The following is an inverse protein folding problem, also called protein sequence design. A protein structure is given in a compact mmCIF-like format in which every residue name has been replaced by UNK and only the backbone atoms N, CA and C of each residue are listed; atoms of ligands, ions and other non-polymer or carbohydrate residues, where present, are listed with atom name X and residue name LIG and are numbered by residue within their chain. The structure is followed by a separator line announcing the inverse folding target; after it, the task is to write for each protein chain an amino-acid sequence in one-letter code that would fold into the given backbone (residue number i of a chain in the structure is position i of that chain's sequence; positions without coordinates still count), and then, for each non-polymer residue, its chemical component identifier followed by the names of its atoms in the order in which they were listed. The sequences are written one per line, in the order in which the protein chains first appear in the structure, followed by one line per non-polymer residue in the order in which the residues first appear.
data_IF_488561974454
#
_entry.id   IF_488561974454
#
_cell.length_a   1.000
_cell.length_b   1.000
_cell.length_c   1.000
_cell.angle_alpha   90.00
_cell.angle_beta   90.00
_cell.angle_gamma   90.00
#
_symmetry.space_group_name_H-M   'P 1'
#
loop_
_entity.id
_entity.type
_entity.pdbx_description
1 polymer ?
#
# COMPACT_ATOMS: atom_id res chain seq x y z
N UNK A 1 -2.44 -45.61 39.13
CA UNK A 1 -1.27 -45.13 40.06
C UNK A 1 -1.69 -43.88 40.93
N UNK A 2 -2.02 -43.80 41.95
CA UNK A 2 -2.07 -42.46 42.70
C UNK A 2 -0.65 -42.35 43.40
N UNK A 3 0.20 -41.17 42.67
CA UNK A 3 1.19 -41.22 43.75
C UNK A 3 1.80 -39.65 44.34
N UNK A 4 2.22 -38.92 45.54
CA UNK A 4 2.43 -37.66 45.87
C UNK A 4 3.80 -37.95 46.32
N UNK A 5 4.68 -37.26 45.56
CA UNK A 5 6.14 -37.25 46.01
C UNK A 5 7.17 -37.28 44.48
N UNK A 6 8.22 -38.04 44.59
CA UNK A 6 9.07 -38.63 43.60
C UNK A 6 9.06 -39.40 42.67
N UNK A 7 8.95 -39.28 41.24
CA UNK A 7 9.06 -40.96 40.53
C UNK A 7 10.17 -40.91 40.06
N UNK A 8 11.20 -41.21 39.81
CA UNK A 8 12.97 -41.17 39.70
C UNK A 8 12.96 -41.89 38.28
N UNK A 9 12.30 -43.14 38.25
CA UNK A 9 11.96 -43.61 36.72
C UNK A 9 10.75 -44.58 36.71
N UNK A 10 9.56 -44.43 35.50
CA UNK A 10 8.83 -45.53 35.55
C UNK A 10 8.61 -45.80 33.96
N UNK A 11 9.26 -46.71 33.61
CA UNK A 11 8.88 -47.00 32.27
C UNK A 11 7.85 -47.16 31.69
N UNK A 12 6.54 -47.73 32.04
CA UNK A 12 4.99 -47.98 31.56
C UNK A 12 4.11 -47.62 32.67
N UNK A 13 3.16 -46.44 32.83
CA UNK A 13 1.65 -46.52 32.73
C UNK A 13 0.52 -47.10 31.32
N UNK A 14 0.03 -48.35 31.93
CA UNK A 14 -1.03 -48.37 30.92
C UNK A 14 -2.56 -47.87 30.84
N UNK A 15 -2.66 -47.34 32.56
CA UNK A 15 -3.96 -47.18 32.61
C UNK A 15 -4.26 -45.64 33.08
N UNK A 16 -4.35 -45.25 34.07
CA UNK A 16 -4.25 -43.81 34.95
C UNK A 16 -3.11 -43.91 35.64
N UNK A 17 -2.72 -42.75 35.50
CA UNK A 17 -1.79 -42.20 36.42
C UNK A 17 -2.05 -40.91 37.04
N UNK A 18 -1.70 -40.66 38.53
CA UNK A 18 -2.54 -39.36 39.13
C UNK A 18 -1.39 -39.10 39.69
N UNK A 19 -0.30 -37.94 39.67
CA UNK A 19 0.79 -38.05 40.39
C UNK A 19 0.43 -36.33 41.11
N UNK A 20 1.19 -36.07 41.98
CA UNK A 20 1.41 -34.86 42.87
C UNK A 20 2.89 -35.01 43.03
N UNK A 21 3.97 -33.80 42.10
CA UNK A 21 5.25 -34.06 42.35
C UNK A 21 6.25 -34.01 41.40
N UNK A 22 7.11 -34.41 41.31
CA UNK A 22 8.63 -34.61 40.63
C UNK A 22 8.37 -35.98 39.55
N UNK A 23 8.50 -36.70 38.73
CA UNK A 23 8.29 -37.62 37.41
C UNK A 23 9.71 -37.30 36.88
N UNK A 24 11.27 -37.78 37.47
CA UNK A 24 12.24 -37.34 36.40
C UNK A 24 12.30 -37.92 35.17
N UNK A 25 11.70 -38.92 35.02
CA UNK A 25 11.59 -40.28 33.80
C UNK A 25 10.61 -40.70 33.35
N UNK A 26 9.91 -40.66 32.64
CA UNK A 26 8.43 -41.42 32.23
C UNK A 26 8.74 -42.21 30.71
N UNK A 27 9.08 -43.12 30.03
CA UNK A 27 8.93 -43.56 29.20
C UNK A 27 7.69 -43.95 28.34
N UNK A 28 6.51 -44.28 28.85
CA UNK A 28 4.99 -44.34 28.14
C UNK A 28 4.27 -44.67 28.99
N UNK A 29 3.40 -43.57 28.84
CA UNK A 29 1.63 -43.05 29.33
C UNK A 29 1.08 -43.62 27.90
N UNK A 30 0.12 -44.76 28.68
CA UNK A 30 -0.85 -45.38 27.16
C UNK A 30 -2.12 -44.32 27.39
N UNK A 31 -2.68 -44.47 28.40
CA UNK A 31 -4.19 -44.22 28.35
C UNK A 31 -4.56 -42.58 29.12
N UNK A 32 -4.25 -42.41 30.43
CA UNK A 32 -4.55 -41.01 30.97
C UNK A 32 -3.47 -40.59 31.98
N UNK A 33 -2.77 -39.29 31.61
CA UNK A 33 -1.95 -38.70 32.62
C UNK A 33 -2.35 -37.65 33.18
N UNK A 34 -2.42 -37.39 34.36
CA UNK A 34 -2.67 -36.07 35.38
C UNK A 34 -1.67 -36.24 36.09
N UNK A 35 -1.10 -34.89 35.79
CA UNK A 35 0.24 -34.11 37.07
C UNK A 35 0.05 -32.98 37.49
N UNK A 36 0.52 -32.76 38.78
CA UNK A 36 0.66 -31.65 39.45
C UNK A 36 2.08 -31.56 39.70
N UNK A 37 3.02 -31.21 39.25
CA UNK A 37 4.16 -30.55 39.44
C UNK A 37 5.16 -30.75 38.08
N UNK A 38 6.12 -31.28 37.88
CA UNK A 38 7.46 -31.05 37.15
C UNK A 38 7.40 -32.73 36.51
N UNK A 39 7.55 -32.48 35.13
CA UNK A 39 8.25 -34.02 34.61
C UNK A 39 9.26 -33.41 33.85
N UNK A 40 10.49 -33.96 34.55
CA UNK A 40 11.53 -33.84 33.21
C UNK A 40 11.58 -34.08 32.01
N UNK A 41 11.84 -35.73 31.77
CA UNK A 41 11.24 -36.37 30.51
C UNK A 41 10.05 -37.29 30.27
N UNK A 42 9.34 -37.24 29.06
CA UNK A 42 7.86 -37.82 29.22
C UNK A 42 8.46 -37.94 27.53
N UNK A 43 8.82 -39.42 27.01
CA UNK A 43 8.95 -39.58 25.93
C UNK A 43 7.25 -39.63 24.88
N UNK A 44 6.78 -41.04 25.47
CA UNK A 44 5.29 -41.03 24.97
C UNK A 44 4.50 -40.85 25.84
N UNK A 45 3.04 -39.88 25.41
CA UNK A 45 1.68 -40.07 25.87
C UNK A 45 0.74 -40.64 24.87
N UNK A 46 0.26 -41.49 24.44
CA UNK A 46 -0.79 -42.07 23.45
C UNK A 46 -2.25 -41.16 23.48
N UNK A 47 -2.36 -41.10 24.64
CA UNK A 47 -4.38 -40.91 24.40
C UNK A 47 -4.70 -39.74 25.02
N UNK A 48 -4.24 -39.57 26.66
CA UNK A 48 -4.70 -37.93 27.32
C UNK A 48 -3.87 -37.77 28.56
N UNK A 49 -3.30 -36.15 28.21
CA UNK A 49 -2.28 -35.85 29.19
C UNK A 49 -2.75 -34.25 29.56
N UNK A 50 -3.28 -34.51 31.22
CA UNK A 50 -3.36 -33.11 31.28
C UNK A 50 -2.06 -32.67 32.46
N UNK A 51 -1.66 -31.46 32.69
CA UNK A 51 -0.29 -31.55 33.35
C UNK A 51 -0.73 -30.15 34.13
N UNK A 52 -0.41 -30.09 35.25
CA UNK A 52 -0.41 -28.31 35.27
C UNK A 52 1.18 -28.36 36.51
N UNK A 53 2.06 -27.43 35.54
CA UNK A 53 3.31 -27.65 35.99
C UNK A 53 4.69 -27.43 34.75
N UNK A 54 5.55 -27.91 35.09
CA UNK A 54 6.34 -28.11 33.69
C UNK A 54 6.65 -29.38 33.57
N UNK A 55 6.95 -28.91 32.27
CA UNK A 55 7.07 -30.42 31.65
C UNK A 55 8.60 -29.99 30.86
N UNK A 56 9.75 -30.23 31.14
CA UNK A 56 10.92 -29.92 30.77
C UNK A 56 11.47 -30.66 28.85
N UNK A 57 11.34 -31.86 29.15
CA UNK A 57 11.00 -32.49 27.79
C UNK A 57 10.30 -33.48 27.38
N UNK A 58 9.02 -33.29 26.28
CA UNK A 58 7.94 -34.03 26.00
C UNK A 58 8.36 -34.87 24.29
N UNK A 59 8.51 -36.26 23.47
CA UNK A 59 9.13 -36.26 22.89
C UNK A 59 7.66 -36.15 21.61
N UNK A 60 6.81 -37.19 22.31
CA UNK A 60 5.40 -37.59 21.49
C UNK A 60 4.37 -37.38 22.22
N UNK A 61 3.32 -36.91 21.75
CA UNK A 61 1.68 -36.85 22.06
C UNK A 61 0.71 -36.85 21.46
N UNK A 62 0.40 -38.40 20.90
CA UNK A 62 -0.47 -38.47 19.76
C UNK A 62 -1.96 -37.95 19.77
N UNK A 63 -2.84 -37.90 20.51
CA UNK A 63 -3.94 -37.80 20.48
C UNK A 63 -4.19 -36.41 21.63
N UNK A 64 -4.31 -36.50 22.76
CA UNK A 64 -4.90 -34.83 23.43
C UNK A 64 -4.06 -34.67 24.80
N UNK A 65 -3.06 -33.39 24.66
CA UNK A 65 -2.59 -32.60 25.76
C UNK A 65 -3.19 -31.39 25.77
N UNK A 66 -3.72 -31.21 27.32
CA UNK A 66 -4.05 -30.37 28.03
C UNK A 66 -2.41 -29.80 29.30
N UNK A 67 -2.32 -28.22 29.00
CA UNK A 67 -1.45 -27.99 30.32
C UNK A 67 -1.29 -27.24 30.12
N UNK A 68 -1.17 -26.38 31.92
CA UNK A 68 -1.04 -24.74 31.73
C UNK A 68 -0.03 -25.18 32.76
N UNK A 69 1.17 -23.92 32.63
CA UNK A 69 2.65 -23.96 32.96
C UNK A 69 3.51 -23.73 31.68
N UNK A 70 4.88 -24.40 31.64
CA UNK A 70 5.77 -24.41 31.21
C UNK A 70 6.10 -25.35 30.18
N UNK A 71 6.02 -25.70 28.97
CA UNK A 71 6.73 -26.76 28.36
C UNK A 71 7.87 -26.21 28.04
N UNK A 72 8.83 -26.80 28.04
CA UNK A 72 10.70 -26.42 27.40
C UNK A 72 10.66 -26.58 26.34
N UNK A 73 10.69 -27.99 25.71
CA UNK A 73 10.71 -28.64 24.65
C UNK A 73 9.35 -29.68 24.29
N UNK A 74 8.80 -29.44 23.16
CA UNK A 74 8.06 -30.72 23.03
C UNK A 74 8.38 -30.81 21.30
N UNK A 75 8.57 -31.99 20.94
CA UNK A 75 9.02 -32.51 19.27
C UNK A 75 7.77 -32.69 18.40
N UNK A 76 6.56 -33.20 18.61
CA UNK A 76 5.51 -33.87 17.92
C UNK A 76 4.24 -33.79 19.06
N UNK A 77 3.62 -32.96 18.36
CA UNK A 77 1.92 -33.09 19.17
C UNK A 77 1.06 -33.56 17.85
N UNK A 78 0.43 -34.60 17.44
CA UNK A 78 -0.32 -35.27 16.46
C UNK A 78 -1.73 -34.48 16.25
N UNK A 79 -2.66 -34.93 17.39
CA UNK A 79 -3.90 -34.28 17.45
C UNK A 79 -4.65 -33.16 17.94
N UNK A 80 -4.56 -32.98 19.19
CA UNK A 80 -5.06 -31.59 20.09
C UNK A 80 -4.27 -31.48 20.86
N UNK A 81 -3.63 -30.30 20.96
CA UNK A 81 -2.79 -29.57 21.78
C UNK A 81 -3.79 -28.33 23.04
N UNK A 82 -3.79 -27.94 23.78
CA UNK A 82 -4.54 -26.87 24.43
C UNK A 82 -3.19 -26.47 25.56
N UNK A 83 -2.57 -25.41 25.63
CA UNK A 83 -1.58 -24.81 26.14
C UNK A 83 -2.20 -23.15 27.10
N UNK A 84 -1.70 -23.33 28.22
CA UNK A 84 -2.09 -22.02 28.80
C UNK A 84 -0.69 -21.80 29.74
N UNK A 85 0.01 -21.05 28.94
CA UNK A 85 1.15 -20.35 29.91
C UNK A 85 2.71 -20.26 28.51
N UNK A 86 3.70 -20.85 28.85
CA UNK A 86 5.13 -20.48 27.97
C UNK A 86 5.24 -22.30 27.62
N UNK A 87 4.96 -22.13 25.88
CA UNK A 87 6.20 -23.53 24.83
C UNK A 87 7.13 -22.61 24.93
N UNK A 88 8.43 -23.27 25.03
CA UNK A 88 9.84 -22.60 24.92
C UNK A 88 10.15 -23.29 23.28
N UNK A 89 10.29 -24.65 22.91
CA UNK A 89 10.44 -24.81 21.65
C UNK A 89 8.87 -25.83 21.31
N UNK A 90 8.71 -25.73 20.51
CA UNK A 90 7.67 -26.40 19.86
C UNK A 90 8.29 -26.99 18.45
N UNK A 91 8.27 -28.24 17.56
CA UNK A 91 9.09 -29.12 16.54
C UNK A 91 7.66 -28.53 15.54
N UNK A 92 6.62 -29.83 15.82
CA UNK A 92 5.61 -29.95 15.13
C UNK A 92 4.32 -30.16 16.01
N UNK A 93 3.43 -29.53 15.09
CA UNK A 93 1.67 -29.65 15.14
C UNK A 93 1.20 -30.09 14.17
N UNK A 94 0.54 -31.24 13.97
CA UNK A 94 -0.05 -31.65 12.85
C UNK A 94 -1.27 -30.71 12.75
N UNK A 95 -2.93 -31.45 13.95
CA UNK A 95 -3.86 -31.15 13.80
C UNK A 95 -4.53 -29.69 14.05
N UNK A 96 -4.36 -29.88 15.76
CA UNK A 96 -4.94 -28.32 15.78
C UNK A 96 -4.03 -28.24 17.71
N UNK A 97 -3.83 -26.75 17.23
CA UNK A 97 -2.84 -26.31 18.94
C UNK A 97 -3.96 -24.88 19.01
N UNK A 98 -4.19 -24.78 20.52
CA UNK A 98 -4.36 -23.67 20.96
C UNK A 98 -3.63 -23.24 22.14
N UNK A 99 -3.35 -21.98 22.04
CA UNK A 99 -2.61 -22.26 23.02
C UNK A 99 -2.69 -20.38 23.39
N UNK A 100 -2.91 -20.43 24.87
CA UNK A 100 -3.21 -18.54 25.65
C UNK A 100 -1.47 -18.20 26.10
N UNK A 101 -0.63 -17.85 25.41
CA UNK A 101 0.69 -17.01 26.31
C UNK A 101 1.72 -17.19 25.17
N UNK A 102 2.81 -17.51 25.55
CA UNK A 102 4.05 -17.15 24.91
C UNK A 102 4.71 -18.54 23.83
N UNK A 103 4.69 -18.35 22.60
CA UNK A 103 5.43 -19.40 22.00
C UNK A 103 6.79 -18.90 21.62
N UNK A 104 8.04 -19.55 22.35
CA UNK A 104 8.89 -18.80 21.82
C UNK A 104 9.61 -19.13 20.43
N UNK A 105 9.51 -20.37 20.14
CA UNK A 105 10.05 -20.87 18.95
C UNK A 105 8.73 -22.27 18.13
N UNK A 106 8.23 -21.69 17.23
CA UNK A 106 7.79 -22.93 17.19
C UNK A 106 8.08 -23.26 15.10
N UNK A 107 8.50 -24.49 14.74
CA UNK A 107 8.29 -24.45 13.35
C UNK A 107 7.89 -25.10 12.61
N UNK A 108 6.80 -25.64 12.62
CA UNK A 108 5.54 -26.47 11.75
C UNK A 108 4.11 -26.30 12.34
N UNK A 109 3.30 -25.54 12.11
CA UNK A 109 1.64 -25.92 12.38
C UNK A 109 1.33 -26.49 11.06
N UNK A 110 0.90 -27.28 10.79
CA UNK A 110 0.31 -28.18 9.64
C UNK A 110 -1.33 -27.78 9.39
N UNK A 111 -2.25 -27.62 10.20
CA UNK A 111 -3.71 -27.68 10.16
C UNK A 111 -4.43 -26.43 10.67
N UNK A 112 -4.42 -26.11 11.78
CA UNK A 112 -5.10 -25.44 12.95
C UNK A 112 -4.65 -24.83 13.91
N UNK A 113 -3.95 -23.33 13.78
CA UNK A 113 -3.38 -22.49 15.12
C UNK A 113 -4.27 -21.85 15.12
N UNK A 114 -4.38 -21.73 16.32
CA UNK A 114 -5.50 -20.69 17.30
C UNK A 114 -4.49 -20.02 18.33
N UNK A 115 -3.95 -18.98 18.55
CA UNK A 115 -3.20 -18.35 19.69
C UNK A 115 -3.39 -17.03 20.16
N UNK A 116 -3.57 -16.87 21.23
CA UNK A 116 -3.80 -15.38 22.59
C UNK A 116 -2.67 -15.50 22.85
N UNK A 117 -1.48 -13.90 22.49
CA UNK A 117 -0.24 -13.88 23.00
C UNK A 117 0.10 -13.65 22.50
N UNK A 118 1.75 -14.10 22.65
CA UNK A 118 2.92 -14.05 21.62
C UNK A 118 3.66 -14.79 20.85
N UNK A 119 3.95 -14.81 19.67
CA UNK A 119 4.82 -15.82 18.77
C UNK A 119 5.96 -14.88 18.66
N UNK A 120 6.92 -15.84 19.09
CA UNK A 120 8.43 -14.77 18.59
C UNK A 120 8.82 -15.58 17.60
N UNK A 121 8.95 -16.63 17.31
CA UNK A 121 9.22 -17.49 16.37
C UNK A 121 8.49 -18.36 15.57
N UNK A 122 8.02 -18.25 14.17
CA UNK A 122 6.93 -19.26 13.27
C UNK A 122 7.39 -19.67 12.40
N UNK A 123 8.05 -20.59 12.10
CA UNK A 123 8.49 -20.81 10.76
C UNK A 123 7.35 -21.11 9.47
N UNK A 124 7.05 -21.92 9.42
CA UNK A 124 5.41 -22.46 8.51
C UNK A 124 4.46 -22.59 9.48
N UNK A 125 3.34 -21.89 8.72
CA UNK A 125 1.79 -22.53 9.14
C UNK A 125 1.15 -22.96 7.51
N UNK A 126 0.79 -24.36 7.12
CA UNK A 126 0.06 -24.29 6.13
C UNK A 126 -1.04 -24.00 6.13
N UNK A 127 -1.60 -24.50 6.70
CA UNK A 127 -3.79 -24.40 6.86
C UNK A 127 -4.14 -23.21 7.18
N UNK A 128 -4.48 -22.87 8.50
CA UNK A 128 -5.32 -22.04 9.23
C UNK A 128 -4.50 -21.83 10.44
N UNK A 129 -4.05 -20.40 10.49
CA UNK A 129 -3.56 -19.28 11.31
C UNK A 129 -4.30 -18.25 11.76
N UNK A 130 -4.46 -18.03 13.53
CA UNK A 130 -5.97 -16.99 14.17
C UNK A 130 -5.41 -16.87 15.09
N UNK A 131 -4.56 -15.44 15.19
CA UNK A 131 -3.49 -14.95 15.74
C UNK A 131 -4.03 -13.74 16.46
N UNK A 132 -4.16 -13.69 18.06
CA UNK A 132 -4.44 -12.26 18.37
C UNK A 132 -3.46 -12.02 19.41
N UNK A 133 -2.19 -10.94 19.28
CA UNK A 133 -1.15 -10.60 20.18
C UNK A 133 -0.16 -9.85 19.36
N UNK A 134 0.66 -10.93 19.87
CA UNK A 134 1.72 -10.24 18.76
C UNK A 134 2.64 -11.44 17.90
N UNK A 135 3.47 -11.54 16.62
CA UNK A 135 3.94 -12.16 15.79
C UNK A 135 5.32 -11.86 15.90
N UNK A 136 6.29 -11.86 16.51
CA UNK A 136 7.64 -11.26 15.96
C UNK A 136 8.54 -11.56 14.77
N UNK A 137 8.48 -13.05 14.38
CA UNK A 137 8.52 -13.14 12.84
C UNK A 137 8.50 -14.30 12.65
N UNK A 138 7.75 -14.38 11.01
CA UNK A 138 6.89 -15.26 10.80
C UNK A 138 7.59 -15.64 9.28
N UNK A 139 8.11 -16.82 8.84
CA UNK A 139 8.27 -16.99 7.95
C UNK A 139 7.43 -17.31 6.70
N UNK A 140 6.98 -18.02 6.64
CA UNK A 140 5.63 -18.54 6.16
C UNK A 140 4.51 -19.41 6.10
N UNK A 141 3.56 -18.40 6.02
CA UNK A 141 2.04 -18.85 5.89
C UNK A 141 1.25 -19.51 4.09
N UNK A 142 1.05 -20.34 3.97
CA UNK A 142 0.74 -20.60 2.67
C UNK A 142 -1.10 -20.60 2.51
N UNK A 143 -1.68 -20.78 3.59
CA UNK A 143 -3.17 -21.07 3.06
C UNK A 143 -3.78 -19.68 3.69
N UNK A 144 -3.93 -19.96 5.02
CA UNK A 144 -5.31 -18.58 5.62
C UNK A 144 -4.48 -18.12 6.86
N UNK A 145 -4.53 -16.64 7.00
CA UNK A 145 -3.83 -16.18 8.07
C UNK A 145 -4.92 -15.36 8.35
N UNK A 146 -5.41 -14.79 9.73
CA UNK A 146 -6.12 -13.77 10.28
C UNK A 146 -5.28 -13.67 11.89
N UNK A 147 -4.86 -11.88 11.93
CA UNK A 147 -3.97 -11.77 13.39
C UNK A 147 -4.94 -10.58 13.34
N UNK A 148 -5.17 -10.33 14.27
CA UNK A 148 -5.04 -9.16 15.32
C UNK A 148 -4.42 -8.69 16.30
N UNK A 149 -3.75 -7.52 16.25
CA UNK A 149 -2.34 -7.20 16.25
C UNK A 149 -1.44 -6.89 15.63
N UNK A 150 0.01 -7.14 16.46
CA UNK A 150 1.08 -6.91 15.35
C UNK A 150 1.67 -7.68 14.73
N UNK A 151 2.28 -7.70 13.41
CA UNK A 151 3.13 -8.64 13.09
C UNK A 151 4.11 -7.30 12.66
N UNK A 152 5.86 -7.82 13.36
CA UNK A 152 6.77 -7.22 13.21
C UNK A 152 7.37 -7.70 11.86
N UNK A 153 7.63 -9.19 11.75
CA UNK A 153 8.63 -9.40 10.06
C UNK A 153 7.51 -10.48 9.77
N UNK A 154 6.88 -10.41 8.19
CA UNK A 154 6.48 -11.14 7.66
C UNK A 154 7.00 -11.99 6.44
N UNK A 155 7.59 -12.75 6.27
CA UNK A 155 8.56 -12.79 4.70
C UNK A 155 7.39 -13.01 3.40
N UNK A 156 6.54 -14.30 3.52
CA UNK A 156 5.40 -14.40 2.86
C UNK A 156 4.12 -15.29 3.20
N UNK A 157 3.28 -14.52 2.49
CA UNK A 157 1.62 -15.07 2.21
C UNK A 157 1.31 -15.52 1.10
N UNK A 158 1.07 -16.83 1.00
CA UNK A 158 0.54 -16.94 -0.06
C UNK A 158 -0.75 -17.08 -0.73
N UNK A 159 -1.62 -17.02 0.21
CA UNK A 159 -3.23 -17.58 -0.42
C UNK A 159 -4.10 -15.94 0.20
N UNK A 160 -4.09 -16.15 1.48
CA UNK A 160 -4.92 -15.22 2.15
C UNK A 160 -4.66 -14.44 3.64
N UNK A 161 -4.44 -13.40 3.78
CA UNK A 161 -4.01 -12.36 4.49
C UNK A 161 -5.28 -11.55 5.18
N UNK A 162 -5.78 -11.88 6.21
CA UNK A 162 -6.52 -10.45 6.84
C UNK A 162 -5.89 -10.21 8.40
N UNK A 163 -5.40 -8.72 8.26
CA UNK A 163 -5.01 -8.75 9.53
C UNK A 163 -5.68 -7.51 10.14
N UNK A 164 -5.44 -6.76 11.27
CA UNK A 164 -6.58 -5.95 12.00
C UNK A 164 -5.27 -5.43 12.63
N UNK A 165 -4.53 -4.36 12.60
CA UNK A 165 -3.35 -3.88 13.60
C UNK A 165 -2.41 -3.38 13.03
N UNK A 166 -1.26 -3.48 13.15
CA UNK A 166 0.03 -3.14 12.50
C UNK A 166 0.58 -4.66 11.99
N UNK A 167 1.35 -4.53 10.39
CA UNK A 167 2.10 -4.49 10.05
C UNK A 167 3.63 -4.18 9.76
N UNK A 168 5.05 -4.22 10.18
CA UNK A 168 5.84 -3.58 10.50
C UNK A 168 6.54 -3.86 9.10
N UNK A 169 6.92 -4.95 8.84
CA UNK A 169 7.90 -5.49 8.08
C UNK A 169 6.54 -6.29 6.78
N UNK A 170 6.84 -6.60 5.78
CA UNK A 170 6.01 -7.92 4.70
C UNK A 170 6.96 -7.52 3.20
N UNK A 171 8.07 -8.74 3.21
CA UNK A 171 8.18 -9.18 1.88
C UNK A 171 7.62 -9.55 1.00
N UNK A 172 6.88 -10.39 1.11
CA UNK A 172 6.03 -10.29 -0.05
C UNK A 172 4.16 -11.43 0.25
N UNK A 173 3.59 -10.83 -0.61
CA UNK A 173 2.02 -11.59 -0.57
C UNK A 173 1.47 -11.74 -2.06
N UNK A 174 1.20 -12.98 -2.53
CA UNK A 174 0.87 -13.43 -3.16
C UNK A 174 -0.50 -13.09 -3.86
N UNK A 175 -1.85 -13.52 -3.01
CA UNK A 175 -2.62 -13.48 -3.85
C UNK A 175 -3.67 -12.52 -3.20
N UNK A 176 -4.13 -12.82 -1.75
CA UNK A 176 -5.22 -12.11 -1.13
C UNK A 176 -4.92 -11.13 -0.01
N UNK A 177 -4.05 -9.81 -0.09
CA UNK A 177 -4.40 -9.35 1.12
C UNK A 177 -5.38 -7.93 1.89
N UNK A 178 -5.79 -8.33 2.85
CA UNK A 178 -6.78 -7.40 3.47
C UNK A 178 -6.44 -6.83 4.88
N UNK A 179 -5.70 -5.62 5.03
CA UNK A 179 -5.63 -4.74 6.34
C UNK A 179 -6.36 -3.64 6.74
N UNK A 180 -6.70 -3.96 8.25
CA UNK A 180 -7.47 -2.44 8.58
C UNK A 180 -6.40 -2.56 9.68
N UNK A 181 -5.91 -1.29 9.13
CA UNK A 181 -4.46 -0.31 10.46
C UNK A 181 -3.37 0.17 9.66
N UNK A 182 -1.91 -0.24 10.34
CA UNK A 182 -0.78 0.61 9.57
C UNK A 182 0.14 -1.17 8.80
N UNK A 183 0.20 -0.13 7.48
CA UNK A 183 1.64 -1.32 7.06
C UNK A 183 2.58 -0.49 7.27
N UNK A 184 3.82 -0.47 7.51
CA UNK A 184 5.18 0.34 7.48
C UNK A 184 6.21 0.05 6.45
N UNK A 185 6.61 -1.20 6.58
CA UNK A 185 7.36 -1.97 4.72
C UNK A 185 6.20 -2.80 4.59
N UNK A 186 6.07 -3.24 2.83
CA UNK A 186 5.66 -3.83 1.98
C UNK A 186 6.34 -3.70 0.45
N UNK A 187 7.12 -4.99 0.49
CA UNK A 187 7.95 -4.71 -0.98
C UNK A 187 7.18 -5.47 -1.90
N UNK A 188 6.53 -6.48 -1.85
CA UNK A 188 5.51 -6.97 -3.04
C UNK A 188 4.04 -7.74 -2.82
N UNK A 189 3.13 -6.94 -3.49
CA UNK A 189 1.90 -7.77 -3.37
C UNK A 189 1.37 -7.65 -5.08
N UNK A 190 1.38 -9.10 -5.19
CA UNK A 190 1.33 -9.38 -6.90
C UNK A 190 -0.48 -9.30 -7.15
N UNK A 191 -1.38 -10.13 -6.31
CA UNK A 191 -2.99 -9.85 -6.93
C UNK A 191 -4.11 -9.14 -6.41
N UNK A 192 -4.00 -9.14 -5.56
CA UNK A 192 -5.34 -8.19 -4.75
C UNK A 192 -4.94 -7.92 -2.99
N UNK A 193 -4.59 -6.05 -3.34
CA UNK A 193 -4.19 -5.59 -2.16
C UNK A 193 -5.64 -4.85 -1.62
N UNK A 194 -6.30 -5.05 -0.50
CA UNK A 194 -7.51 -4.08 -0.12
C UNK A 194 -6.78 -3.91 1.38
N UNK A 195 -6.71 -2.25 1.49
CA UNK A 195 -6.10 -1.72 2.95
C UNK A 195 -6.75 -0.35 3.12
N UNK A 196 -7.41 -0.45 4.50
CA UNK A 196 -7.70 0.80 5.48
C UNK A 196 -6.80 1.09 6.66
N UNK A 197 -6.54 2.78 6.14
CA UNK A 197 -5.46 3.07 7.44
C UNK A 197 -4.24 3.54 6.27
N UNK A 198 -3.38 3.40 6.86
CA UNK A 198 -1.70 3.96 6.42
C UNK A 198 -0.35 2.86 5.99
N UNK A 199 0.08 3.28 4.61
CA UNK A 199 0.58 2.36 4.13
C UNK A 199 1.91 3.20 4.30
N UNK A 200 2.97 3.31 4.74
CA UNK A 200 4.05 4.19 4.82
C UNK A 200 5.38 3.97 3.52
N UNK A 201 5.44 2.62 3.07
CA UNK A 201 6.09 2.49 2.23
C UNK A 201 5.74 1.20 1.28
N UNK A 202 5.59 1.33 0.19
CA UNK A 202 5.14 -0.03 -0.84
C UNK A 202 6.02 0.29 -2.18
N UNK A 203 6.86 -1.05 -2.11
CA UNK A 203 7.66 -0.98 -3.73
C UNK A 203 6.91 -1.27 -4.71
N UNK A 204 6.34 -2.30 -4.68
CA UNK A 204 5.48 -2.86 -6.04
C UNK A 204 4.17 -3.67 -5.88
N UNK A 205 3.25 -3.17 -6.17
CA UNK A 205 2.11 -3.47 -6.53
C UNK A 205 1.24 -3.90 -8.37
N UNK A 206 1.38 -5.05 -8.30
CA UNK A 206 1.17 -6.14 -9.62
C UNK A 206 -0.22 -5.56 -10.46
N UNK A 207 -1.30 -5.95 -9.92
CA UNK A 207 -2.49 -6.58 -10.11
C UNK A 207 -3.37 -5.41 -9.75
N UNK A 208 -3.94 -5.46 -8.36
CA UNK A 208 -4.75 -4.79 -8.05
C UNK A 208 -5.13 -4.11 -6.65
N UNK A 209 -4.95 -2.81 -6.47
CA UNK A 209 -4.28 -1.84 -5.15
C UNK A 209 -6.04 -1.10 -4.93
N UNK A 210 -6.79 -1.47 -3.83
CA UNK A 210 -8.04 -0.59 -3.17
C UNK A 210 -7.07 -0.19 -1.84
N UNK A 211 -7.25 1.10 -1.62
CA UNK A 211 -6.67 2.10 -0.50
C UNK A 211 -7.81 2.94 -0.10
N UNK A 212 -8.43 2.92 0.86
CA UNK A 212 -8.58 3.71 1.97
C UNK A 212 -8.00 4.24 3.03
N UNK A 213 -7.41 5.50 3.12
CA UNK A 213 -6.09 6.49 3.94
C UNK A 213 -5.08 6.91 3.33
N UNK A 214 -3.96 6.77 3.64
CA UNK A 214 -2.72 6.96 3.09
C UNK A 214 -1.82 6.67 2.87
N UNK A 215 -1.48 6.49 1.84
CA UNK A 215 0.19 6.33 1.50
C UNK A 215 0.91 7.04 0.98
N UNK A 216 1.89 6.94 1.87
CA UNK A 216 3.25 8.27 1.93
C UNK A 216 4.31 7.92 0.67
N UNK A 217 4.93 6.38 0.52
CA UNK A 217 5.60 6.14 -0.34
C UNK A 217 5.07 4.83 -1.49
N UNK A 218 4.89 4.75 -2.73
CA UNK A 218 4.56 3.93 -3.78
C UNK A 218 5.45 4.07 -4.91
N UNK A 219 6.09 2.71 -5.19
CA UNK A 219 7.23 3.32 -6.11
C UNK A 219 6.77 2.73 -7.37
N UNK A 220 6.24 1.51 -7.38
CA UNK A 220 5.01 1.02 -8.50
C UNK A 220 4.00 0.34 -8.64
N UNK A 221 2.94 0.51 -9.55
CA UNK A 221 1.86 0.25 -9.07
C UNK A 221 1.06 0.24 -10.96
N UNK A 222 1.15 -1.25 -11.12
CA UNK A 222 1.49 -2.04 -12.71
C UNK A 222 -0.01 -1.93 -13.17
N UNK A 223 -0.77 -2.53 -12.81
CA UNK A 223 -2.44 -2.69 -13.17
C UNK A 223 -3.56 -1.63 -12.74
N UNK A 224 -4.08 -1.74 -11.53
CA UNK A 224 -5.02 -1.15 -10.85
C UNK A 224 -4.65 -0.69 -9.43
N UNK A 225 -4.63 1.09 -9.73
CA UNK A 225 -5.13 1.80 -8.18
C UNK A 225 -6.38 1.97 -8.32
N UNK A 226 -7.02 2.00 -7.15
CA UNK A 226 -8.00 2.83 -6.62
C UNK A 226 -7.94 3.37 -5.31
N UNK A 227 -7.51 3.97 -5.09
CA UNK A 227 -7.47 5.26 -3.50
C UNK A 227 -8.32 6.30 -3.28
N UNK A 228 -8.74 6.01 -1.32
CA UNK A 228 -9.81 7.22 -1.72
C UNK A 228 -8.70 7.70 -0.49
N UNK A 229 -8.12 9.28 -0.32
CA UNK A 229 -7.58 10.01 0.59
C UNK A 229 -6.04 10.42 0.26
N UNK A 230 -5.12 10.15 0.58
CA UNK A 230 -3.62 10.89 0.53
C UNK A 230 -2.66 9.89 -0.42
N UNK A 231 -1.80 10.26 -1.12
CA UNK A 231 -0.84 9.63 -1.58
C UNK A 231 0.09 10.96 -1.41
N UNK A 232 1.02 10.70 -1.09
CA UNK A 232 2.43 11.47 -0.73
C UNK A 232 3.57 11.51 -2.21
N UNK A 233 4.11 10.32 -2.30
CA UNK A 233 4.41 10.26 -3.20
C UNK A 233 4.42 8.94 -3.97
N UNK A 234 4.23 8.84 -5.32
CA UNK A 234 3.98 7.92 -6.15
C UNK A 234 5.06 8.41 -7.54
N UNK A 235 5.91 7.16 -7.68
CA UNK A 235 6.81 7.56 -8.62
C UNK A 235 6.16 6.69 -10.06
N UNK A 236 5.43 5.46 -10.42
CA UNK A 236 4.75 5.12 -11.50
C UNK A 236 3.58 4.49 -11.55
N UNK A 237 2.80 4.50 -12.43
CA UNK A 237 1.72 4.34 -12.24
C UNK A 237 1.52 3.76 -13.88
N UNK A 238 1.26 2.30 -14.33
CA UNK A 238 1.36 2.13 -16.03
C UNK A 238 -0.14 2.34 -16.15
N UNK A 239 -1.00 1.33 -15.48
CA UNK A 239 -2.35 1.13 -16.43
C UNK A 239 -3.25 1.83 -16.32
N UNK A 240 -3.98 2.11 -15.04
CA UNK A 240 -4.91 2.69 -15.23
C UNK A 240 -4.95 2.96 -13.01
N UNK A 241 -5.20 4.38 -12.70
CA UNK A 241 -5.43 4.89 -11.67
C UNK A 241 -6.30 5.74 -11.60
N UNK A 242 -7.29 5.36 -10.38
CA UNK A 242 -8.61 6.56 -9.88
C UNK A 242 -8.12 6.43 -8.61
N UNK A 243 -8.06 8.05 -8.26
CA UNK A 243 -7.80 8.30 -7.13
C UNK A 243 -9.05 9.62 -6.43
N UNK A 244 -9.15 9.81 -5.30
CA UNK A 244 -10.29 10.38 -4.79
C UNK A 244 -9.31 10.82 -3.55
N UNK A 245 -8.79 12.51 -3.43
CA UNK A 245 -8.39 12.87 -2.72
C UNK A 245 -7.34 14.01 -3.30
N UNK A 246 -5.77 14.00 -2.74
CA UNK A 246 -4.82 14.38 -2.94
C UNK A 246 -3.31 13.57 -3.26
N UNK A 247 -2.92 14.16 -4.30
CA UNK A 247 -1.46 13.39 -4.77
C UNK A 247 -0.58 13.96 -4.26
N UNK A 248 0.38 14.44 -3.66
CA UNK A 248 1.61 15.64 -3.26
C UNK A 248 2.46 15.35 -4.83
N UNK A 249 2.95 14.17 -4.95
CA UNK A 249 4.22 14.38 -6.10
C UNK A 249 3.70 13.02 -6.66
N UNK A 250 3.95 12.87 -7.76
CA UNK A 250 3.61 11.62 -8.96
C UNK A 250 4.45 12.19 -10.06
N UNK A 251 5.37 11.13 -10.51
CA UNK A 251 6.49 11.18 -11.61
C UNK A 251 6.05 10.50 -12.83
N UNK A 252 5.35 9.25 -13.27
CA UNK A 252 4.52 8.88 -13.80
C UNK A 252 3.71 8.14 -14.07
N UNK A 253 3.02 8.58 -14.41
CA UNK A 253 1.57 8.05 -15.65
C UNK A 253 1.35 7.39 -16.36
N UNK A 254 1.26 6.59 -17.40
CA UNK A 254 1.41 6.06 -18.71
C UNK A 254 0.35 5.94 -19.12
N UNK A 255 -0.90 5.10 -18.80
CA UNK A 255 -1.83 5.18 -19.69
C UNK A 255 -3.06 5.74 -19.02
N UNK A 256 -3.89 5.44 -17.88
CA UNK A 256 -5.24 6.06 -17.60
C UNK A 256 -5.22 6.62 -16.40
N UNK A 257 -5.46 8.23 -16.00
CA UNK A 257 -5.77 8.86 -14.66
C UNK A 257 -6.96 9.02 -14.90
N UNK A 258 -7.41 9.13 -13.19
CA UNK A 258 -8.71 9.51 -12.98
C UNK A 258 -8.81 10.05 -11.93
N UNK A 259 -8.68 11.98 -11.57
CA UNK A 259 -8.34 11.99 -10.07
C UNK A 259 -9.70 13.10 -10.07
N UNK A 260 -10.37 12.99 -8.32
CA UNK A 260 -11.38 13.85 -7.67
C UNK A 260 -10.39 14.38 -7.15
N UNK A 261 -10.07 15.83 -7.04
CA UNK A 261 -9.34 16.39 -5.80
C UNK A 261 -8.23 17.45 -6.35
N UNK A 262 -7.00 17.73 -5.62
CA UNK A 262 -5.58 18.04 -5.98
C UNK A 262 -4.57 17.23 -6.20
N UNK A 263 -3.81 17.61 -7.43
CA UNK A 263 -2.63 16.64 -7.40
C UNK A 263 -1.60 18.52 -7.63
N UNK A 264 -0.42 18.03 -6.41
CA UNK A 264 0.68 19.22 -6.23
C UNK A 264 1.41 19.25 -6.99
N UNK A 265 2.06 18.22 -7.24
CA UNK A 265 2.83 17.95 -9.01
C UNK A 265 3.10 16.89 -9.40
N UNK A 266 3.13 16.93 -10.42
CA UNK A 266 3.24 15.90 -11.82
C UNK A 266 4.15 16.46 -12.81
N UNK A 267 5.47 15.27 -13.27
CA UNK A 267 6.11 15.06 -13.72
C UNK A 267 5.66 14.90 -15.28
N UNK A 268 5.10 13.79 -15.65
CA UNK A 268 5.00 12.96 -16.80
C UNK A 268 3.38 12.43 -16.75
N UNK A 269 2.90 12.37 -17.81
CA UNK A 269 1.38 11.85 -18.29
C UNK A 269 1.57 11.53 -19.52
N UNK A 270 1.32 10.48 -20.07
CA UNK A 270 1.73 10.41 -21.62
C UNK A 270 0.20 10.15 -22.59
N UNK A 271 -1.00 9.26 -21.78
CA UNK A 271 -1.92 9.04 -22.23
C UNK A 271 -3.05 9.84 -22.32
N UNK A 272 -3.60 9.22 -21.36
CA UNK A 272 -5.30 9.93 -20.88
C UNK A 272 -5.55 10.59 -19.44
N UNK A 273 -5.36 11.55 -19.31
CA UNK A 273 -5.89 12.12 -17.83
C UNK A 273 -6.91 12.39 -17.84
N UNK A 274 -7.80 12.55 -16.67
CA UNK A 274 -9.26 12.96 -16.60
C UNK A 274 -9.08 13.92 -15.11
N UNK A 275 -9.04 15.31 -14.55
CA UNK A 275 -9.26 15.43 -13.53
C UNK A 275 -10.15 16.36 -12.90
N UNK A 276 -10.80 16.23 -11.95
CA UNK A 276 -11.94 17.42 -11.47
C UNK A 276 -11.16 17.66 -10.16
N UNK A 277 -10.41 19.36 -9.82
CA UNK A 277 -9.69 20.27 -8.94
C UNK A 277 -9.08 20.49 -9.58
N UNK A 278 -8.20 21.49 -8.34
CA UNK A 278 -7.13 22.39 -8.43
C UNK A 278 -5.75 21.45 -9.34
N UNK A 279 -4.67 22.24 -9.91
CA UNK A 279 -3.38 21.53 -10.19
C UNK A 279 -2.88 22.82 -9.87
N UNK A 280 -1.41 22.39 -8.83
CA UNK A 280 -0.13 23.31 -8.87
C UNK A 280 1.25 22.59 -9.38
N UNK A 281 2.45 23.71 -9.80
CA UNK A 281 3.92 23.19 -10.30
C UNK A 281 4.08 22.02 -10.85
N UNK A 282 4.17 21.87 -12.15
CA UNK A 282 3.87 21.25 -12.36
C UNK A 282 5.48 21.55 -13.32
N UNK A 283 6.67 20.57 -12.79
CA UNK A 283 7.77 20.26 -13.82
C UNK A 283 7.41 19.33 -14.76
N UNK A 284 8.30 19.76 -15.66
CA UNK A 284 8.06 19.48 -17.41
C UNK A 284 8.39 17.49 -17.56
N UNK A 285 7.18 16.91 -18.15
CA UNK A 285 7.61 16.59 -19.96
C UNK A 285 6.48 16.71 -20.49
N UNK A 286 5.56 17.05 -21.19
CA UNK A 286 4.17 16.67 -21.91
C UNK A 286 3.54 16.41 -21.38
N UNK A 287 2.80 16.89 -21.11
CA UNK A 287 1.10 16.61 -20.83
C UNK A 287 -0.05 16.28 -21.79
N UNK A 288 -0.32 15.69 -22.50
CA UNK A 288 -1.69 15.01 -23.25
C UNK A 288 -2.99 15.33 -22.19
N UNK A 289 -3.66 16.76 -22.01
CA UNK A 289 -4.98 16.14 -21.75
C UNK A 289 -5.99 16.18 -22.92
N UNK A 290 -7.48 15.01 -22.18
CA UNK A 290 -8.58 15.40 -22.26
C UNK A 290 -9.79 15.72 -21.61
N UNK A 291 -9.46 16.84 -21.13
CA UNK A 291 -10.23 17.16 -19.71
C UNK A 291 -11.09 18.29 -20.30
N UNK A 292 -12.45 18.19 -19.72
CA UNK A 292 -13.54 19.08 -20.14
C UNK A 292 -13.00 20.62 -19.52
N UNK A 293 -12.18 20.79 -18.48
CA UNK A 293 -11.81 22.30 -18.37
C UNK A 293 -10.64 22.26 -17.09
N UNK A 294 -9.72 22.62 -17.17
CA UNK A 294 -8.58 22.86 -16.32
C UNK A 294 -8.49 24.43 -15.26
N UNK A 295 -8.07 24.44 -14.22
CA UNK A 295 -8.08 25.31 -13.26
C UNK A 295 -6.84 25.38 -12.46
N UNK A 296 -5.48 26.46 -13.03
CA UNK A 296 -4.34 26.92 -12.72
C UNK A 296 -4.33 27.83 -11.52
N UNK A 297 -3.59 27.17 -10.56
CA UNK A 297 -2.51 28.67 -9.73
C UNK A 297 -1.79 28.52 -9.25
N UNK A 298 -0.66 28.14 -9.67
CA UNK A 298 0.69 27.98 -9.75
C UNK A 298 1.70 29.08 -10.87
N UNK A 299 2.68 29.13 -10.69
CA UNK A 299 3.77 29.50 -12.12
C UNK A 299 4.82 28.22 -12.12
N UNK A 300 5.39 28.00 -13.69
CA UNK A 300 6.27 26.71 -13.60
C UNK A 300 6.89 27.48 -14.26
N UNK A 301 8.13 26.79 -14.29
CA UNK A 301 9.77 27.12 -15.19
C UNK A 301 9.69 26.61 -16.52
N UNK A 302 8.99 25.75 -16.97
CA UNK A 302 8.87 26.06 -18.61
C UNK A 302 7.37 24.30 -18.54
N UNK A 303 6.26 25.17 -19.29
CA UNK A 303 5.30 24.08 -19.72
C UNK A 303 5.17 23.75 -21.18
N UNK A 304 4.94 22.38 -20.99
CA UNK A 304 4.44 22.10 -22.70
C UNK A 304 2.62 21.03 -22.57
N UNK A 305 1.89 21.95 -22.86
CA UNK A 305 0.80 21.29 -22.78
C UNK A 305 -0.32 21.29 -24.48
N UNK A 306 -0.93 20.05 -24.48
CA UNK A 306 -2.37 20.31 -25.12
C UNK A 306 -3.81 20.24 -24.46
N UNK A 307 -4.38 20.65 -25.05
CA UNK A 307 -5.98 20.61 -23.83
C UNK A 307 -6.79 20.51 -25.73
N UNK A 308 -7.92 19.66 -25.14
CA UNK A 308 -8.63 19.66 -26.21
C UNK A 308 -9.69 20.56 -25.86
N UNK A 309 -10.82 20.48 -26.34
CA UNK A 309 -11.83 21.54 -26.95
C UNK A 309 -12.19 22.19 -26.16
N UNK A 310 -12.41 22.22 -24.59
CA UNK A 310 -13.05 22.96 -24.04
C UNK A 310 -12.63 24.22 -23.24
N UNK A 311 -11.92 24.39 -22.56
CA UNK A 311 -11.26 25.47 -21.64
C UNK A 311 -10.25 25.12 -20.49
N UNK A 312 -9.12 26.19 -20.78
CA UNK A 312 -7.84 26.79 -20.02
C UNK A 312 -7.98 27.90 -19.27
N UNK A 313 -8.03 27.68 -17.69
CA UNK A 313 -7.77 29.04 -16.59
C UNK A 313 -6.87 28.53 -16.27
N UNK A 314 -5.81 30.23 -16.36
CA UNK A 314 -4.41 30.05 -15.29
C UNK A 314 -4.38 31.48 -14.54
N UNK A 315 -4.46 31.46 -13.71
CA UNK A 315 -4.00 32.78 -12.39
C UNK A 315 -2.79 33.19 -12.30
N UNK A 316 -1.93 32.43 -12.73
CA UNK A 316 -0.14 33.02 -12.67
C UNK A 316 0.64 33.26 -13.65
N UNK A 317 1.91 33.46 -13.79
CA UNK A 317 2.60 33.63 -14.98
C UNK A 317 4.19 32.16 -14.98
N UNK A 318 4.03 31.97 -15.64
CA UNK A 318 4.91 30.77 -15.95
C UNK A 318 6.45 31.55 -16.91
N UNK A 319 7.48 30.92 -16.56
CA UNK A 319 8.94 31.39 -17.38
C UNK A 319 8.26 31.34 -18.54
N UNK A 320 8.13 29.90 -19.36
CA UNK A 320 7.90 29.61 -20.25
C UNK A 320 6.46 28.69 -20.48
N UNK A 321 5.78 29.52 -20.80
CA UNK A 321 4.78 28.03 -21.39
C UNK A 321 4.36 28.13 -23.38
N UNK A 322 4.53 26.75 -23.34
CA UNK A 322 4.04 26.38 -25.22
C UNK A 322 2.49 25.66 -24.60
N UNK A 323 1.79 25.88 -25.65
CA UNK A 323 0.47 25.17 -25.09
C UNK A 323 -0.36 25.29 -26.74
N UNK A 324 -0.79 24.07 -26.68
CA UNK A 324 -1.93 23.87 -27.91
C UNK A 324 -3.40 23.89 -27.50
N UNK A 325 -4.32 24.21 -27.67
CA UNK A 325 -5.38 24.56 -27.17
C UNK A 325 -6.88 24.46 -28.30
N UNK A 326 -7.71 23.48 -27.87
CA UNK A 326 -8.88 23.67 -28.70
C UNK A 326 -9.65 25.01 -29.09
N UNK A 327 -11.15 24.36 -29.83
CA UNK A 327 -12.00 25.50 -30.27
C UNK A 327 -12.00 26.56 -29.35
N UNK A 328 -12.40 25.94 -27.71
CA UNK A 328 -12.94 27.12 -27.46
C UNK A 328 -12.80 28.39 -26.74
N UNK A 329 -12.00 28.05 -25.62
CA UNK A 329 -11.54 29.30 -24.67
C UNK A 329 -10.32 29.14 -23.30
N UNK A 330 -9.23 30.00 -23.97
CA UNK A 330 -7.87 30.37 -23.04
C UNK A 330 -8.14 31.71 -22.40
N UNK A 331 -8.56 31.75 -20.55
CA UNK A 331 -8.63 32.59 -19.85
C UNK A 331 -6.99 32.98 -18.58
N UNK A 332 -6.77 33.88 -19.28
CA UNK A 332 -5.55 34.33 -18.29
C UNK A 332 -5.49 35.52 -17.85
N UNK A 333 -5.00 35.63 -16.25
CA UNK A 333 -4.78 36.72 -15.61
C UNK A 333 -2.99 37.14 -15.62
N UNK A 334 -2.27 36.29 -14.88
CA UNK A 334 -0.99 36.29 -15.06
C UNK A 334 -0.07 36.65 -16.36
N UNK A 335 1.30 37.25 -16.33
CA UNK A 335 2.13 37.13 -17.56
C UNK A 335 3.35 36.41 -17.70
N UNK A 336 3.62 35.86 -18.75
CA UNK A 336 4.57 35.16 -18.61
C UNK A 336 5.95 36.01 -19.09
N UNK A 337 7.33 35.43 -18.92
CA UNK A 337 8.42 35.32 -19.45
C UNK A 337 8.69 35.11 -21.29
N UNK A 338 8.10 33.91 -21.98
CA UNK A 338 7.71 33.43 -23.06
C UNK A 338 6.54 32.72 -22.95
N UNK A 339 5.29 33.38 -23.57
CA UNK A 339 4.42 32.55 -24.44
C UNK A 339 5.09 31.87 -25.66
N UNK A 340 4.37 31.13 -25.99
CA UNK A 340 3.77 30.15 -27.33
C UNK A 340 2.86 29.62 -27.50
N UNK A 341 1.69 29.99 -28.29
CA UNK A 341 0.59 29.36 -28.30
C UNK A 341 -0.46 28.97 -29.43
N UNK A 342 -1.13 27.86 -29.45
CA UNK A 342 -1.81 28.00 -30.82
C UNK A 342 -3.37 27.37 -30.41
N UNK A 343 -4.58 28.60 -30.04
CA UNK A 343 -5.64 28.23 -30.10
C UNK A 343 -6.61 28.58 -30.39
N UNK A 344 -7.70 27.56 -31.14
CA UNK A 344 -8.97 27.39 -32.07
C UNK A 344 -9.53 28.33 -31.79
N UNK A 345 -10.83 27.93 -32.68
CA UNK A 345 -11.45 29.59 -33.40
C UNK A 345 -12.06 30.64 -32.20
N UNK A 346 -12.27 30.17 -31.15
CA UNK A 346 -13.49 31.37 -30.23
C UNK A 346 -12.76 32.14 -29.66
N UNK A 347 -11.88 32.37 -28.66
CA UNK A 347 -11.71 33.03 -27.84
C UNK A 347 -10.09 32.74 -26.85
N UNK A 348 -9.48 34.08 -26.74
CA UNK A 348 -8.62 34.45 -25.70
C UNK A 348 -8.81 35.87 -25.41
N UNK A 349 -8.45 35.56 -23.61
CA UNK A 349 -9.01 36.53 -23.07
C UNK A 349 -7.55 36.72 -21.85
N UNK A 350 -6.71 37.78 -21.75
CA UNK A 350 -5.47 37.96 -21.12
C UNK A 350 -5.47 39.17 -20.37
N UNK A 351 -5.67 39.13 -19.22
CA UNK A 351 -5.10 40.24 -18.24
C UNK A 351 -3.14 40.22 -17.82
N UNK A 352 -2.56 39.65 -18.03
CA UNK A 352 -0.91 39.95 -17.48
C UNK A 352 -0.33 40.50 -18.84
N UNK A 353 0.65 41.12 -19.15
CA UNK A 353 1.43 41.74 -20.11
C UNK A 353 2.86 40.05 -20.25
N UNK A 354 2.96 39.51 -21.55
CA UNK A 354 4.09 38.61 -21.69
C UNK A 354 5.28 39.69 -21.94
N UNK A 355 6.96 39.39 -21.63
CA UNK A 355 8.22 40.03 -22.09
C UNK A 355 7.77 39.45 -23.40
N UNK A 356 7.59 38.26 -23.90
CA UNK A 356 7.39 37.84 -25.58
C UNK A 356 6.72 36.92 -25.90
N UNK A 357 5.53 37.09 -26.66
CA UNK A 357 4.72 36.62 -27.58
C UNK A 357 4.84 35.63 -28.32
N UNK A 358 4.57 34.72 -28.78
CA UNK A 358 4.26 33.85 -30.02
C UNK A 358 3.05 32.91 -30.31
N UNK A 359 1.96 33.61 -30.90
CA UNK A 359 0.82 32.84 -31.07
C UNK A 359 -0.17 32.83 -32.30
N UNK A 360 -0.42 31.80 -32.58
CA UNK A 360 -1.54 31.36 -34.00
C UNK A 360 -3.18 31.40 -33.05
N UNK A 361 -3.52 32.45 -32.99
CA UNK A 361 -5.21 32.59 -33.24
C UNK A 361 -6.19 32.28 -34.17
N UNK A 362 -7.37 31.36 -34.50
CA UNK A 362 -8.34 31.20 -35.05
C UNK A 362 -9.00 32.61 -34.91
N UNK A 363 -10.11 32.70 -35.78
CA UNK A 363 -11.28 33.92 -36.62
C UNK A 363 -11.83 34.81 -35.67
N UNK A 364 -12.02 34.29 -34.32
CA UNK A 364 -12.89 35.27 -33.71
C UNK A 364 -12.81 36.35 -32.41
N UNK A 365 -11.77 36.26 -31.66
CA UNK A 365 -11.26 37.24 -30.48
C UNK A 365 -10.03 37.10 -29.20
N UNK A 366 -9.40 38.09 -29.76
CA UNK A 366 -8.39 38.69 -28.60
C UNK A 366 -8.41 40.18 -27.68
N UNK A 367 -8.73 40.04 -26.47
CA UNK A 367 -8.63 40.71 -25.05
C UNK A 367 -7.45 40.86 -24.81
N UNK A 368 -6.63 42.06 -24.18
CA UNK A 368 -5.42 42.27 -23.87
C UNK A 368 -5.78 43.50 -22.86
N UNK A 369 -5.34 43.59 -21.63
CA UNK A 369 -5.00 44.64 -20.45
C UNK A 369 -3.78 45.57 -20.21
N UNK A 370 -2.42 44.41 -20.80
CA UNK A 370 -1.52 44.92 -20.70
C UNK A 370 -0.10 44.80 -21.60
N UNK A 371 0.89 46.04 -21.71
CA UNK A 371 1.60 45.84 -23.40
C UNK A 371 2.34 44.95 -22.68
N UNK A 372 3.36 44.11 -23.73
CA UNK A 372 4.11 43.00 -24.11
C UNK A 372 5.30 44.09 -24.75
N UNK A 373 6.98 43.07 -24.22
CA UNK A 373 7.73 43.85 -25.49
C UNK A 373 8.09 43.06 -26.37
N UNK A 374 7.79 41.94 -27.10
CA UNK A 374 8.36 41.63 -28.11
C UNK A 374 6.95 40.87 -28.65
N UNK A 375 6.18 40.84 -29.68
CA UNK A 375 5.19 39.99 -30.20
C UNK A 375 5.36 39.80 -31.71
N UNK A 376 4.87 38.08 -31.52
CA UNK A 376 5.25 37.80 -33.27
C UNK A 376 3.66 36.79 -33.35
N UNK A 377 2.50 37.04 -34.27
CA UNK A 377 1.45 36.66 -34.41
C UNK A 377 0.57 36.56 -35.77
N UNK A 378 0.38 35.36 -35.73
CA UNK A 378 -0.20 35.14 -36.81
C UNK A 378 -2.01 35.05 -36.46
N UNK A 379 -2.60 35.84 -37.15
CA UNK A 379 -4.09 35.95 -36.64
C UNK A 379 -5.04 36.09 -37.72
N UNK A 380 -5.83 35.36 -37.80
CA UNK A 380 -7.40 35.21 -38.68
C UNK A 380 -8.30 36.26 -38.94
N UNK A 381 -9.19 36.67 -39.54
CA UNK A 381 -9.80 37.92 -39.39
C UNK A 381 -10.32 38.25 -38.79
N UNK A 382 -9.78 39.89 -37.79
CA UNK A 382 -10.45 40.21 -37.29
C UNK A 382 -10.53 40.60 -35.62
N UNK A 383 -10.85 41.69 -34.88
CA UNK A 383 -11.32 42.35 -33.63
C UNK A 383 -10.05 41.96 -32.27
N UNK A 384 -9.41 43.23 -32.61
CA UNK A 384 -8.57 43.33 -31.29
C UNK A 384 -8.77 44.36 -30.03
N UNK A 385 -9.20 44.32 -29.10
CA UNK A 385 -9.26 45.21 -27.90
C UNK A 385 -8.32 45.72 -26.81
N UNK A 386 -7.81 47.02 -26.83
CA UNK A 386 -6.67 47.22 -25.88
C UNK A 386 -6.59 48.23 -24.72
N UNK A 387 -6.21 48.25 -23.68
CA UNK A 387 -6.41 48.87 -22.85
C UNK A 387 -4.62 49.48 -22.26
N UNK A 388 -4.73 50.85 -21.67
CA UNK A 388 -3.30 51.71 -21.44
C UNK A 388 -1.95 50.99 -21.45
N UNK A 389 -1.01 51.12 -22.08
CA UNK A 389 0.22 51.22 -21.71
C UNK A 389 1.18 50.62 -22.27
N UNK A 390 1.56 50.43 -23.68
CA UNK A 390 2.19 49.94 -24.45
C UNK A 390 3.64 50.51 -24.63
N UNK A 391 4.78 49.71 -24.10
CA UNK A 391 6.29 51.06 -24.64
C UNK A 391 6.48 50.08 -26.11
N UNK A 392 7.11 50.13 -27.14
CA UNK A 392 7.08 49.91 -28.53
C UNK A 392 7.25 47.99 -28.62
N UNK A 393 6.08 47.75 -29.72
CA UNK A 393 5.86 46.62 -30.26
C UNK A 393 6.23 46.52 -31.94
N UNK A 394 7.28 45.87 -31.58
CA UNK A 394 7.63 45.40 -33.23
C UNK A 394 6.57 44.30 -33.92
N UNK A 395 5.32 44.36 -34.56
CA UNK A 395 4.51 43.73 -34.95
C UNK A 395 5.31 43.16 -36.35
N UNK A 396 5.22 41.81 -36.58
CA UNK A 396 5.67 41.46 -37.94
C UNK A 396 4.62 40.04 -38.62
N UNK A 397 3.90 40.80 -38.94
CA UNK A 397 2.29 40.22 -39.35
C UNK A 397 2.97 39.52 -40.59
N UNK A 398 3.35 38.03 -40.81
CA UNK A 398 3.76 37.21 -41.69
C UNK A 398 2.29 36.90 -42.59
N UNK A 399 1.53 37.76 -43.06
CA UNK A 399 0.56 37.24 -44.18
C UNK A 399 1.17 36.46 -44.69
N UNK A 400 0.81 34.95 -44.89
CA UNK A 400 0.67 34.58 -46.01
C UNK A 400 -0.11 34.91 -47.04
N UNK A 401 0.37 35.45 -47.85
CA UNK A 401 0.14 35.75 -49.46
C UNK A 401 -0.01 34.28 -50.05
N UNK A 402 -1.52 33.82 -49.81
CA UNK A 402 -1.97 33.18 -50.65
C UNK A 402 -1.65 33.68 -52.44
N UNK A 403 -1.05 33.21 -52.96
CA UNK A 403 -0.78 33.39 -54.46
C UNK A 403 -1.38 32.32 -55.15
N UNK A 404 -2.72 32.94 -55.69
CA UNK A 404 -3.43 32.49 -56.76
C UNK A 404 -3.28 30.86 -57.10
#
# INVERSE_FOLDING_TARGET
MQTVGLIHTLEQCLNRMQTVGLIHTLEQCLNRMQTVGLIHTLEQCLNRMQTVGLIHTLEQCLNRMQTVGLIHTLEQCLNRMQTVGLIHTLEQCLNRMQTVGLIHTLEQCLNRMQTVGLIHTLEQCLNRMQTVGLIHTLEQCLNRMQTVGLIHTLEQCLNRMQTVGLIHTLEQCLNRMQTVGLIHTLEQCLNRMQTVGLIHTLEQCLNRMQTVGLIHTLEQCLNRMQTVGLIHTLEQCLNRMQTVGLIHTLEQCLNRMQTVGLIHTLEQCLNRMQTVGLRSGIEEKLVRWGDEKLVRSGGDEKLECSVGDEKLECSVGDEKLECSVGDEKLERSGGDEKLVCSVGDEKLERSGGDEKLECSVGDEKLERSVGEEKLVRSVGDEKLVRSVGSRRSSVRDEQLERCG
#
